data_IF_655138127171
#
_entry.id   IF_655138127171
#
_cell.length_a   1.000
_cell.length_b   1.000
_cell.length_c   1.000
_cell.angle_alpha   90.00
_cell.angle_beta   90.00
_cell.angle_gamma   90.00
#
_symmetry.space_group_name_H-M   'P 1'
#
loop_
_entity.id
_entity.type
_entity.pdbx_description
1 polymer ?
#
# COMPACT_ATOMS: atom_id res chain seq x y z
N UNK A 1 -3.67 -33.05 -59.56
CA UNK A 1 -3.22 -33.31 -58.25
C UNK A 1 -3.68 -34.67 -57.25
N UNK A 2 -2.23 -35.21 -56.84
CA UNK A 2 -1.74 -36.67 -56.22
C UNK A 2 -2.53 -37.05 -55.45
N UNK A 3 -3.13 -37.68 -55.61
CA UNK A 3 -4.65 -38.00 -54.23
C UNK A 3 -4.16 -38.75 -53.04
N UNK A 4 -2.75 -39.19 -52.80
CA UNK A 4 -2.20 -38.94 -51.91
C UNK A 4 -1.79 -37.17 -50.96
N UNK A 5 -1.62 -36.49 -52.14
CA UNK A 5 -1.13 -35.47 -51.52
C UNK A 5 -2.71 -34.24 -51.09
N UNK A 6 -3.93 -34.84 -51.80
CA UNK A 6 -5.05 -34.28 -51.61
C UNK A 6 -5.87 -35.24 -50.20
N UNK A 7 -5.47 -36.75 -49.32
CA UNK A 7 -5.80 -36.90 -48.67
C UNK A 7 -5.29 -36.61 -47.48
N UNK A 8 -3.53 -35.98 -47.48
CA UNK A 8 -2.78 -35.29 -46.35
C UNK A 8 -3.59 -33.87 -45.94
N UNK A 9 -3.96 -33.67 -47.12
CA UNK A 9 -4.00 -31.95 -46.92
C UNK A 9 -5.68 -31.93 -45.92
N UNK A 10 -6.54 -33.30 -46.52
CA UNK A 10 -7.99 -33.70 -45.94
C UNK A 10 -7.17 -33.97 -44.48
N UNK A 11 -6.61 -34.93 -44.24
CA UNK A 11 -6.06 -34.99 -42.86
C UNK A 11 -5.49 -33.85 -41.87
N UNK A 12 -4.82 -33.11 -42.69
CA UNK A 12 -4.48 -31.70 -42.04
C UNK A 12 -5.37 -31.03 -41.74
N UNK A 13 -6.40 -30.37 -42.31
CA UNK A 13 -7.24 -29.91 -41.94
C UNK A 13 -8.40 -30.30 -41.27
N UNK A 14 -8.60 -31.66 -40.94
CA UNK A 14 -9.33 -32.33 -40.08
C UNK A 14 -8.26 -32.12 -38.44
N UNK A 15 -7.44 -32.20 -38.40
CA UNK A 15 -6.37 -32.12 -37.03
C UNK A 15 -6.84 -30.62 -36.85
N UNK A 16 -6.80 -29.57 -37.17
CA UNK A 16 -6.37 -28.26 -37.26
C UNK A 16 -7.76 -27.82 -36.70
N UNK A 17 -8.81 -28.68 -37.80
CA UNK A 17 -10.52 -28.35 -36.85
C UNK A 17 -10.22 -28.58 -35.61
N UNK A 18 -10.05 -29.88 -35.39
CA UNK A 18 -10.23 -30.58 -33.58
C UNK A 18 -8.94 -29.92 -32.66
N UNK A 19 -7.80 -29.45 -33.07
CA UNK A 19 -6.81 -28.20 -32.43
C UNK A 19 -7.72 -27.45 -32.29
N UNK A 20 -8.16 -26.41 -33.27
CA UNK A 20 -9.27 -25.47 -32.64
C UNK A 20 -10.38 -25.19 -32.13
N UNK A 21 -11.24 -26.12 -32.09
CA UNK A 21 -12.17 -27.13 -31.21
C UNK A 21 -11.34 -27.44 -30.46
N UNK A 22 -10.09 -27.72 -29.59
CA UNK A 22 -9.77 -27.89 -28.01
C UNK A 22 -9.59 -27.13 -27.70
N UNK A 23 -8.74 -25.65 -28.78
CA UNK A 23 -8.43 -24.73 -28.13
C UNK A 23 -9.47 -23.73 -27.70
N UNK A 24 -10.76 -23.64 -28.44
CA UNK A 24 -12.27 -23.28 -27.87
C UNK A 24 -12.73 -23.60 -27.09
N UNK A 25 -12.26 -24.57 -27.00
CA UNK A 25 -13.02 -26.00 -25.61
C UNK A 25 -12.05 -24.90 -24.26
N UNK A 26 -10.92 -25.63 -24.35
CA UNK A 26 -10.11 -24.81 -22.90
C UNK A 26 -10.18 -23.44 -22.64
N UNK A 27 -10.33 -22.64 -23.63
CA UNK A 27 -10.90 -20.89 -23.96
C UNK A 27 -12.27 -20.86 -23.15
N UNK A 28 -13.17 -21.99 -23.50
CA UNK A 28 -14.21 -21.57 -23.00
C UNK A 28 -14.62 -22.55 -21.43
N UNK A 29 -13.72 -23.52 -21.21
CA UNK A 29 -13.17 -24.46 -20.04
C UNK A 29 -12.64 -23.47 -18.72
N UNK A 30 -11.49 -22.74 -19.53
CA UNK A 30 -10.78 -21.90 -18.72
C UNK A 30 -11.08 -20.52 -19.00
N UNK A 31 -12.23 -19.96 -19.64
CA UNK A 31 -12.43 -18.83 -19.09
C UNK A 31 -13.97 -19.09 -18.45
N UNK A 32 -14.59 -20.16 -18.27
CA UNK A 32 -14.98 -20.31 -16.87
C UNK A 32 -13.95 -20.65 -15.87
N UNK A 33 -12.68 -19.92 -16.45
CA UNK A 33 -12.15 -19.17 -14.92
C UNK A 33 -13.11 -18.97 -13.92
N UNK A 34 -13.79 -19.49 -12.76
CA UNK A 34 -14.79 -19.11 -11.84
C UNK A 34 -15.07 -17.74 -11.61
N UNK A 35 -15.57 -17.41 -12.34
CA UNK A 35 -16.49 -16.03 -12.26
C UNK A 35 -16.56 -15.36 -10.63
N UNK A 36 -16.83 -16.40 -9.77
CA UNK A 36 -16.53 -16.22 -8.02
C UNK A 36 -15.07 -15.99 -7.94
N UNK A 37 -14.30 -15.98 -8.81
CA UNK A 37 -12.66 -15.54 -8.41
C UNK A 37 -12.55 -14.32 -8.81
N UNK A 38 -12.71 -13.47 -10.02
CA UNK A 38 -13.09 -12.26 -10.33
C UNK A 38 -13.02 -11.79 -9.53
N UNK A 39 -12.53 -10.85 -8.25
CA UNK A 39 -12.47 -9.74 -7.62
C UNK A 39 -13.11 -8.39 -7.97
N UNK A 40 -14.36 -7.90 -9.19
CA UNK A 40 -14.37 -7.02 -9.61
C UNK A 40 -15.51 -6.44 -8.55
N UNK A 41 -15.83 -5.19 -8.69
CA UNK A 41 -15.88 -3.88 -8.42
C UNK A 41 -17.54 -3.53 -9.53
N UNK A 42 -18.82 -3.89 -9.01
CA UNK A 42 -20.17 -3.31 -9.94
C UNK A 42 -20.50 -2.04 -9.61
N UNK A 43 -20.16 -1.30 -10.69
CA UNK A 43 -20.67 -0.20 -9.88
C UNK A 43 -21.67 0.64 -10.41
N UNK A 44 -22.35 -0.51 -11.23
CA UNK A 44 -24.07 -0.05 -11.43
C UNK A 44 -25.02 -0.70 -10.80
N UNK A 45 -24.25 -0.94 -9.49
CA UNK A 45 -25.05 -1.23 -8.12
C UNK A 45 -25.46 -0.38 -7.24
N UNK A 46 -24.56 1.07 -7.09
CA UNK A 46 -24.21 2.13 -6.89
C UNK A 46 -25.76 3.11 -7.47
N UNK A 47 -26.74 3.27 -6.46
CA UNK A 47 -27.63 4.00 -7.01
C UNK A 47 -27.04 5.43 -7.15
N UNK A 48 -26.28 6.38 -6.75
CA UNK A 48 -25.98 7.49 -5.96
C UNK A 48 -24.69 7.32 -7.90
N UNK A 49 -24.15 6.42 -8.36
CA UNK A 49 -23.83 6.39 -10.10
C UNK A 49 -24.82 6.79 -10.90
N UNK A 50 -25.49 6.33 -10.95
CA UNK A 50 -26.87 5.91 -11.97
C UNK A 50 -27.44 7.20 -12.38
N UNK A 51 -27.01 8.83 -11.93
CA UNK A 51 -27.91 9.64 -12.05
C UNK A 51 -26.87 10.32 -13.47
N UNK A 52 -27.01 11.17 -14.13
CA UNK A 52 -26.83 11.45 -15.99
C UNK A 52 -25.63 12.26 -15.44
N UNK A 53 -25.86 12.69 -14.72
CA UNK A 53 -24.57 13.73 -13.92
C UNK A 53 -23.13 12.99 -13.80
N UNK A 54 -23.20 11.65 -13.32
CA UNK A 54 -22.02 11.35 -13.08
C UNK A 54 -22.11 9.79 -13.99
N UNK A 55 -23.10 9.89 -15.15
CA UNK A 55 -22.31 8.51 -16.41
C UNK A 55 -21.14 8.90 -16.64
N UNK A 56 -20.28 9.75 -16.90
CA UNK A 56 -18.94 9.50 -17.34
C UNK A 56 -17.81 8.99 -16.51
N UNK A 57 -18.27 9.84 -15.33
CA UNK A 57 -17.58 8.51 -14.02
C UNK A 57 -17.48 7.34 -13.68
N UNK A 58 -18.96 7.38 -13.92
CA UNK A 58 -19.56 5.43 -14.09
C UNK A 58 -18.72 4.83 -14.78
N UNK A 59 -19.07 5.17 -15.96
CA UNK A 59 -17.72 5.13 -17.14
C UNK A 59 -16.66 5.01 -17.03
N UNK A 60 -15.92 5.73 -16.82
CA UNK A 60 -14.39 5.71 -16.19
C UNK A 60 -13.79 4.22 -14.98
N UNK A 61 -15.05 4.85 -13.94
CA UNK A 61 -14.90 3.40 -13.02
C UNK A 61 -15.16 2.38 -13.21
N UNK A 62 -15.90 2.04 -14.28
CA UNK A 62 -16.35 0.42 -14.86
C UNK A 62 -15.37 0.21 -15.82
N UNK A 63 -14.69 1.30 -16.76
CA UNK A 63 -13.48 0.95 -17.61
C UNK A 63 -12.29 0.27 -17.21
N UNK A 64 -11.71 1.31 -15.83
CA UNK A 64 -10.62 0.99 -14.63
C UNK A 64 -11.12 -0.70 -14.52
N UNK A 65 -12.76 -0.70 -14.21
CA UNK A 65 -12.25 -2.09 -13.73
C UNK A 65 -12.35 -3.19 -14.31
N UNK A 66 -12.86 -3.31 -15.40
CA UNK A 66 -12.48 -4.25 -16.77
C UNK A 66 -10.60 -4.31 -16.77
N UNK A 67 -10.16 -3.72 -16.80
CA UNK A 67 -8.68 -3.45 -16.34
C UNK A 67 -8.10 -4.73 -15.59
N UNK A 68 -8.89 -4.47 -14.51
CA UNK A 68 -8.60 -5.44 -13.14
C UNK A 68 -8.25 -6.84 -13.46
N UNK A 69 -9.46 -7.46 -14.53
CA UNK A 69 -9.40 -8.92 -15.03
C UNK A 69 -8.08 -9.23 -15.23
N UNK A 70 -7.09 -8.43 -16.16
CA UNK A 70 -5.88 -8.82 -16.89
C UNK A 70 -4.90 -9.22 -15.74
N UNK A 71 -5.05 -8.18 -14.79
CA UNK A 71 -3.76 -7.90 -13.74
C UNK A 71 -4.09 -9.16 -12.76
N UNK A 72 -5.11 -9.25 -12.22
CA UNK A 72 -5.59 -10.55 -11.37
C UNK A 72 -5.02 -11.76 -12.43
N UNK A 73 -5.37 -12.08 -14.06
CA UNK A 73 -5.21 -12.88 -14.42
C UNK A 73 -3.54 -13.40 -14.73
N UNK A 74 -2.83 -12.06 -14.36
CA UNK A 74 -1.37 -12.18 -15.25
C UNK A 74 -0.59 -11.88 -13.74
N UNK A 75 -1.32 -12.00 -12.57
CA UNK A 75 -0.60 -11.97 -10.88
C UNK A 75 0.34 -10.67 -10.81
N UNK A 76 -0.05 -9.48 -11.72
CA UNK A 76 0.57 -8.11 -11.47
C UNK A 76 -0.03 -7.33 -10.54
N UNK A 77 -0.02 -7.25 -9.48
CA UNK A 77 -0.44 -7.15 -8.33
C UNK A 77 0.36 -5.44 -7.97
N UNK A 78 1.03 -5.19 -8.85
CA UNK A 78 1.49 -3.59 -9.19
C UNK A 78 0.78 -2.79 -10.31
N UNK A 79 0.38 -3.23 -10.80
CA UNK A 79 -0.69 -2.48 -12.14
C UNK A 79 -2.29 -3.30 -11.48
N UNK A 80 -2.50 -3.85 -10.96
CA UNK A 80 -3.59 -3.92 -10.27
C UNK A 80 -3.69 -2.67 -9.14
N UNK A 81 -2.77 -2.85 -8.22
CA UNK A 81 -3.07 -1.14 -7.40
C UNK A 81 -2.95 -0.09 -8.39
N UNK A 82 -2.18 0.01 -9.30
CA UNK A 82 -1.73 1.25 -10.15
C UNK A 82 -3.51 1.87 -10.74
N UNK A 83 -4.59 0.55 -10.99
CA UNK A 83 -5.55 0.81 -11.79
C UNK A 83 -6.49 1.04 -10.64
N UNK A 84 -6.42 0.24 -9.23
CA UNK A 84 -7.09 0.72 -8.05
C UNK A 84 -7.32 2.03 -7.80
N UNK A 85 -6.18 2.13 -7.85
CA UNK A 85 -5.84 3.83 -7.26
C UNK A 85 -6.28 4.97 -8.06
N UNK A 86 -6.56 4.73 -9.06
CA UNK A 86 -7.14 5.84 -10.78
C UNK A 86 -9.41 5.47 -10.00
N UNK A 87 -9.54 4.43 -9.93
CA UNK A 87 -10.54 4.50 -9.60
C UNK A 87 -10.68 5.01 -7.61
N UNK A 88 -9.79 5.23 -6.47
CA UNK A 88 -9.74 5.93 -5.84
C UNK A 88 -9.56 7.16 -5.78
N UNK A 89 -8.62 7.66 -6.65
CA UNK A 89 -8.46 8.92 -7.08
C UNK A 89 -9.58 9.77 -7.48
N UNK A 90 -10.22 9.15 -8.61
CA UNK A 90 -12.13 9.50 -9.23
C UNK A 90 -12.77 10.20 -7.96
N UNK A 91 -12.68 8.71 -6.94
CA UNK A 91 -13.84 8.76 -5.92
C UNK A 91 -13.49 10.17 -4.85
N UNK A 92 -12.10 10.19 -4.73
CA UNK A 92 -11.13 10.99 -3.82
C UNK A 92 -11.59 12.96 -4.39
N UNK A 93 -11.97 12.97 -5.76
CA UNK A 93 -11.59 13.90 -6.07
C UNK A 93 -13.48 14.61 -6.54
N UNK A 94 -14.43 13.68 -6.49
CA UNK A 94 -15.66 13.81 -6.69
C UNK A 94 -16.18 14.27 -4.92
N UNK A 95 -15.61 13.81 -3.88
CA UNK A 95 -15.52 14.52 -2.43
C UNK A 95 -15.03 15.80 -2.13
N UNK A 96 -13.75 16.15 -2.59
CA UNK A 96 -13.20 17.14 -2.39
C UNK A 96 -12.02 17.34 -3.32
N UNK A 97 -12.81 18.64 -4.71
CA UNK A 97 -11.94 18.94 -5.87
C UNK A 97 -11.01 20.19 -5.00
N UNK A 98 -10.79 20.33 -4.00
CA UNK A 98 -9.57 21.28 -3.64
C UNK A 98 -8.01 20.78 -3.63
N UNK A 99 -7.04 21.46 -3.89
CA UNK A 99 -5.98 21.07 -4.69
C UNK A 99 -4.90 20.34 -3.36
N UNK A 100 -5.80 20.03 -2.06
CA UNK A 100 -5.31 19.23 -0.97
C UNK A 100 -4.08 17.65 -1.41
N UNK A 101 -3.00 17.49 -1.12
CA UNK A 101 -2.64 16.08 -1.60
C UNK A 101 -3.54 14.92 -1.30
N UNK A 102 -4.00 14.16 -2.02
CA UNK A 102 -4.50 13.10 -2.45
C UNK A 102 -4.71 11.89 -0.58
N UNK A 103 -3.78 11.83 0.10
CA UNK A 103 -3.30 11.12 1.30
C UNK A 103 -4.19 12.27 2.48
N UNK A 104 -3.89 13.47 2.60
CA UNK A 104 -4.58 14.64 3.25
C UNK A 104 -6.40 14.32 2.92
N UNK A 105 -6.83 14.03 1.90
CA UNK A 105 -8.38 13.86 1.55
C UNK A 105 -8.69 12.74 1.76
N UNK A 106 -8.35 12.41 1.61
CA UNK A 106 -8.53 10.33 2.35
C UNK A 106 -8.76 10.52 4.09
N UNK A 107 -7.96 11.16 4.42
CA UNK A 107 -7.94 11.24 5.92
C UNK A 107 -9.11 12.14 6.15
N UNK A 108 -9.61 13.29 5.77
CA UNK A 108 -10.62 13.85 5.57
C UNK A 108 -11.98 13.14 5.52
N UNK A 109 -12.09 12.53 4.27
CA UNK A 109 -13.04 11.46 4.55
C UNK A 109 -13.58 10.62 5.46
N UNK A 110 -12.14 10.20 6.16
CA UNK A 110 -12.33 8.70 7.12
C UNK A 110 -12.12 9.58 8.37
N UNK A 111 -12.24 10.77 8.88
CA UNK A 111 -12.64 11.31 10.34
C UNK A 111 -14.06 11.63 9.75
N UNK A 112 -14.36 11.74 8.39
CA UNK A 112 -16.07 11.89 8.50
C UNK A 112 -16.53 10.88 8.82
N UNK A 113 -16.34 9.64 8.12
CA UNK A 113 -16.71 8.41 8.12
C UNK A 113 -17.14 7.95 9.66
N UNK A 114 -15.70 8.11 10.20
CA UNK A 114 -15.93 7.20 11.89
C UNK A 114 -16.04 8.25 12.94
N UNK A 115 -16.80 9.75 12.36
CA UNK A 115 -17.56 10.82 13.10
C UNK A 115 -16.53 10.82 14.25
N UNK A 116 -15.61 12.18 13.86
CA UNK A 116 -14.84 12.80 14.08
C UNK A 116 -13.27 12.00 14.04
N UNK A 117 -12.04 12.90 14.24
CA UNK A 117 -10.84 12.26 15.12
C UNK A 117 -10.49 12.16 15.81
N UNK A 118 -11.40 12.24 17.03
CA UNK A 118 -11.46 11.33 18.48
C UNK A 118 -11.29 9.63 18.33
N UNK A 119 -12.24 8.82 16.96
CA UNK A 119 -12.84 8.37 17.08
C UNK A 119 -11.85 7.36 15.50
N UNK A 120 -11.30 7.83 15.19
CA UNK A 120 -10.50 7.95 13.64
C UNK A 120 -9.20 7.59 14.38
N UNK A 121 -8.32 6.57 13.98
CA UNK A 121 -7.27 5.92 14.50
C UNK A 121 -6.38 5.08 13.13
N UNK A 122 -5.99 6.42 12.84
CA UNK A 122 -5.13 6.02 11.24
C UNK A 122 -4.17 4.77 11.39
N UNK A 123 -3.99 4.18 12.34
CA UNK A 123 -3.27 2.98 12.57
C UNK A 123 -3.95 1.72 12.43
N UNK A 124 -4.61 1.60 13.06
CA UNK A 124 -5.69 0.63 13.26
C UNK A 124 -6.83 0.58 12.39
N UNK A 125 -6.78 1.35 11.88
CA UNK A 125 -8.12 1.34 10.72
C UNK A 125 -7.92 0.19 9.64
N UNK A 126 -8.32 -0.75 9.42
CA UNK A 126 -7.80 -1.85 8.48
C UNK A 126 -8.51 -1.08 6.88
N UNK A 127 -9.32 -0.72 6.76
CA UNK A 127 -9.56 0.11 5.31
C UNK A 127 -8.70 1.18 4.95
N UNK A 128 -8.69 1.88 5.74
CA UNK A 128 -7.52 3.28 5.68
C UNK A 128 -6.04 2.62 5.82
N UNK A 129 -6.01 1.93 6.27
CA UNK A 129 -4.70 0.97 5.73
C UNK A 129 -4.31 0.42 4.53
N UNK A 130 -5.28 -0.16 4.26
CA UNK A 130 -5.15 -1.00 3.30
C UNK A 130 -4.93 0.27 1.71
N UNK A 131 -6.36 1.22 1.69
CA UNK A 131 -6.16 1.92 0.65
C UNK A 131 -4.90 3.02 0.60
N UNK A 132 -4.25 3.40 1.87
CA UNK A 132 -2.94 4.26 1.58
C UNK A 132 -1.67 3.36 1.40
N UNK A 133 -1.91 1.72 1.98
CA UNK A 133 -0.49 0.65 1.02
C UNK A 133 -1.05 0.79 -0.45
N UNK A 134 -2.37 0.89 -1.05
CA UNK A 134 -2.92 0.77 -2.49
C UNK A 134 -1.64 2.20 -3.00
N UNK A 135 -1.87 3.65 -2.51
CA UNK A 135 -1.39 4.37 -2.93
C UNK A 135 0.10 4.50 -2.72
N UNK A 136 0.82 4.03 -1.78
CA UNK A 136 2.14 4.20 -1.65
C UNK A 136 2.74 2.68 -2.50
N UNK A 137 1.89 1.60 -2.66
CA UNK A 137 2.80 1.28 -3.68
C UNK A 137 2.52 1.59 -5.47
N UNK A 138 0.94 2.20 -6.11
CA UNK A 138 1.56 3.40 -6.85
C UNK A 138 2.33 4.46 -7.48
N UNK A 139 2.82 4.82 -6.26
CA UNK A 139 3.47 5.84 -6.20
C UNK A 139 4.89 5.21 -5.88
N UNK A 140 5.40 4.26 -5.70
CA UNK A 140 6.71 3.41 -5.94
C UNK A 140 6.70 3.12 -7.36
N UNK A 141 5.81 2.73 -7.86
CA UNK A 141 5.82 1.85 -9.23
C UNK A 141 5.43 3.56 -10.19
N UNK A 142 5.08 4.30 -10.19
CA UNK A 142 5.26 5.24 -10.80
C UNK A 142 6.38 6.40 -10.84
N UNK A 143 7.41 6.13 -10.06
CA UNK A 143 8.54 7.01 -10.09
C UNK A 143 9.73 5.98 -10.29
N UNK A 144 10.46 6.32 -11.12
CA UNK A 144 11.80 5.49 -11.30
C UNK A 144 12.75 5.67 -10.27
N UNK A 145 13.46 4.38 -9.89
CA UNK A 145 14.51 4.56 -8.94
C UNK A 145 16.12 4.82 -9.69
N UNK A 146 16.26 6.03 -8.73
CA UNK A 146 17.76 6.50 -9.07
C UNK A 146 18.77 5.79 -8.66
N UNK A 147 18.45 4.91 -7.91
CA UNK A 147 19.53 4.03 -7.42
C UNK A 147 18.91 2.41 -7.92
N UNK A 148 18.42 2.15 -8.40
CA UNK A 148 18.58 0.58 -9.15
C UNK A 148 17.64 -0.32 -8.86
N UNK A 149 17.24 0.17 -7.22
CA UNK A 149 16.55 -0.70 -6.30
C UNK A 149 15.13 -0.89 -7.27
N UNK A 150 14.88 -2.41 -7.05
CA UNK A 150 13.57 -3.28 -7.23
C UNK A 150 12.06 -2.41 -6.98
N UNK A 151 10.92 -3.06 -7.66
CA UNK A 151 9.78 -2.31 -6.55
C UNK A 151 9.40 -3.21 -5.51
N UNK A 152 9.89 -4.39 -5.08
CA UNK A 152 10.09 -4.91 -3.96
C UNK A 152 10.79 -4.68 -2.57
N UNK A 153 11.71 -4.29 -3.21
CA UNK A 153 12.83 -3.29 -2.10
C UNK A 153 12.49 -1.68 -1.81
N UNK A 154 12.10 -1.53 -2.72
CA UNK A 154 11.42 0.14 -2.64
C UNK A 154 10.14 0.15 -1.88
N UNK A 155 9.28 -1.22 -1.91
CA UNK A 155 8.42 -1.12 -0.93
C UNK A 155 8.71 -1.40 0.29
N UNK A 156 9.72 -2.69 1.17
CA UNK A 156 10.23 -3.09 2.04
C UNK A 156 10.87 -1.54 2.47
N UNK A 157 11.46 -0.74 1.76
CA UNK A 157 12.08 0.44 2.45
C UNK A 157 11.25 1.02 3.25
N UNK A 158 10.03 1.83 1.96
CA UNK A 158 8.60 2.42 2.08
C UNK A 158 8.41 2.21 3.63
N UNK A 159 8.17 0.99 3.85
CA UNK A 159 7.08 0.67 5.06
C UNK A 159 8.48 -0.07 6.40
N UNK A 160 9.29 0.02 5.95
CA UNK A 160 10.46 0.20 7.34
C UNK A 160 10.09 1.11 8.32
N UNK A 161 9.89 0.21 9.57
CA UNK A 161 10.40 0.94 11.14
C UNK A 161 10.87 0.27 11.73
N UNK A 162 11.59 1.09 12.65
CA UNK A 162 12.54 0.96 13.70
C UNK A 162 12.29 0.76 14.98
N UNK A 163 12.28 0.07 15.98
CA UNK A 163 11.80 0.86 17.46
C UNK A 163 13.27 0.71 18.26
N UNK A 164 13.51 1.62 18.88
CA UNK A 164 14.88 1.67 19.58
C UNK A 164 14.09 1.87 21.15
N UNK A 165 14.83 0.81 22.30
CA UNK A 165 14.82 1.67 23.41
C UNK A 165 15.62 1.90 24.38
N UNK A 166 15.50 3.41 24.81
CA UNK A 166 16.28 3.85 25.69
C UNK A 166 16.54 3.92 27.47
N UNK A 167 17.71 3.71 28.26
CA UNK A 167 17.22 3.31 29.34
C UNK A 167 18.52 3.71 30.34
N UNK A 168 18.13 4.06 31.58
CA UNK A 168 19.21 5.11 32.29
C UNK A 168 19.12 6.18 31.46
N UNK A 169 17.56 6.93 31.60
CA UNK A 169 17.74 8.42 31.21
C UNK A 169 18.10 9.16 32.92
N UNK A 170 18.44 10.35 32.71
CA UNK A 170 18.50 11.11 33.50
C UNK A 170 16.77 11.26 34.10
N UNK A 171 17.03 12.03 35.94
CA UNK A 171 15.29 12.69 35.67
C UNK A 171 15.58 14.09 34.59
N UNK A 172 13.79 14.08 34.19
CA UNK A 172 13.60 14.88 33.76
C UNK A 172 14.32 15.55 31.96
N UNK A 173 14.03 14.21 31.51
CA UNK A 173 15.03 13.70 30.12
C UNK A 173 13.50 14.62 29.34
N UNK A 174 13.70 15.58 28.44
CA UNK A 174 12.31 16.36 27.17
C UNK A 174 12.30 15.29 26.28
N UNK A 175 10.96 15.27 25.76
CA UNK A 175 10.97 14.24 24.56
C UNK A 175 11.63 15.40 23.45
N UNK A 176 11.39 16.75 23.26
CA UNK A 176 12.54 17.27 22.55
C UNK A 176 13.93 16.77 22.31
N UNK A 177 14.70 16.72 23.41
CA UNK A 177 15.73 16.42 23.70
C UNK A 177 16.23 15.26 22.83
N UNK A 178 15.17 13.77 22.91
CA UNK A 178 15.25 12.52 22.18
C UNK A 178 15.04 12.64 20.75
N UNK A 179 14.07 13.63 20.81
CA UNK A 179 13.28 14.07 19.31
C UNK A 179 14.69 14.60 18.53
N UNK A 180 15.41 15.59 18.88
CA UNK A 180 16.23 15.81 18.18
C UNK A 180 17.68 15.24 17.90
N UNK A 181 18.04 13.94 18.74
CA UNK A 181 18.72 13.03 18.13
C UNK A 181 18.54 11.93 17.25
N UNK A 182 16.78 11.68 17.50
CA UNK A 182 16.18 10.36 16.60
C UNK A 182 15.92 10.81 15.04
N UNK A 183 15.95 12.49 15.21
CA UNK A 183 15.86 12.72 13.96
C UNK A 183 17.20 13.38 12.70
N UNK A 184 18.09 12.63 13.11
CA UNK A 184 19.02 12.21 12.20
C UNK A 184 18.94 11.14 11.34
N UNK A 185 18.03 9.75 11.97
CA UNK A 185 18.04 8.71 11.10
C UNK A 185 16.83 9.27 10.23
N UNK A 186 15.81 10.03 10.12
CA UNK A 186 14.29 9.90 9.11
C UNK A 186 14.65 10.80 8.52
N UNK A 187 13.92 10.87 6.77
CA UNK A 187 13.91 11.47 6.33
C UNK A 187 12.86 12.66 6.79
N UNK A 188 13.09 13.53 7.32
CA UNK A 188 12.23 15.27 8.02
C UNK A 188 11.53 15.44 6.94
N UNK A 189 10.32 15.17 6.70
CA UNK A 189 9.16 15.30 6.06
C UNK A 189 8.48 15.80 6.90
N UNK A 190 7.64 17.33 6.74
CA UNK A 190 6.45 17.58 7.67
C UNK A 190 6.16 17.67 9.02
N UNK A 191 5.64 15.92 8.38
CA UNK A 191 4.76 15.38 9.54
C UNK A 191 4.96 13.99 9.83
N UNK A 192 5.80 13.68 9.94
CA UNK A 192 6.89 12.13 10.16
C UNK A 192 7.86 12.38 11.16
N UNK A 193 7.52 12.71 12.33
CA UNK A 193 8.57 12.55 13.51
C UNK A 193 8.64 11.24 14.37
N UNK A 194 10.05 11.14 14.73
CA UNK A 194 9.60 9.34 15.64
C UNK A 194 9.28 10.02 16.38
N UNK A 195 8.08 8.69 16.69
CA UNK A 195 7.07 8.48 17.83
C UNK A 195 8.11 8.18 19.58
N UNK A 196 7.75 9.09 20.41
CA UNK A 196 8.60 8.68 21.32
C UNK A 196 7.36 8.70 22.85
N UNK A 197 7.37 7.79 23.23
CA UNK A 197 6.79 7.06 24.55
C UNK A 197 7.82 6.91 25.84
N UNK A 198 7.66 7.83 26.45
CA UNK A 198 8.17 8.36 27.94
C UNK A 198 8.28 8.15 28.89
N UNK A 199 8.56 7.20 29.92
CA UNK A 199 8.27 6.69 30.94
C UNK A 199 9.20 7.33 32.09
N UNK A 200 9.75 7.98 33.39
CA UNK A 200 10.53 7.73 33.91
C UNK A 200 12.06 7.72 33.21
N UNK A 201 12.86 6.85 33.95
CA UNK A 201 14.15 6.96 32.99
C UNK A 201 14.06 5.92 32.04
N UNK A 202 13.17 5.45 31.25
CA UNK A 202 12.90 4.91 29.77
C UNK A 202 12.15 5.76 28.90
N UNK A 203 12.67 5.09 27.60
CA UNK A 203 11.90 5.66 26.61
C UNK A 203 12.13 5.15 25.36
N UNK A 204 10.49 4.54 24.78
CA UNK A 204 10.55 3.99 23.49
C UNK A 204 10.55 4.88 22.35
N UNK A 205 11.59 4.75 21.13
CA UNK A 205 11.65 5.55 20.20
C UNK A 205 11.42 4.87 19.27
N UNK A 206 10.13 5.48 18.60
CA UNK A 206 9.43 4.37 16.56
C UNK A 206 10.19 5.69 15.69
N UNK A 207 10.60 4.86 14.97
CA UNK A 207 11.19 5.76 13.87
C UNK A 207 10.48 5.36 12.50
N UNK A 208 10.13 5.76 11.10
CA UNK A 208 9.33 5.82 10.12
C UNK A 208 10.25 6.56 8.92
N UNK A 209 10.69 5.89 7.90
CA UNK A 209 11.02 6.87 6.56
C UNK A 209 12.67 7.26 6.88
N UNK A 210 13.07 6.01 7.33
CA UNK A 210 14.46 5.67 7.74
C UNK A 210 15.53 6.18 6.31
N UNK A 211 16.52 6.80 6.88
CA UNK A 211 17.58 7.47 6.10
C UNK A 211 18.35 6.01 4.81
N UNK A 212 18.36 5.90 4.24
CA UNK A 212 19.72 4.73 3.55
C UNK A 212 20.22 3.44 4.29
N UNK A 213 21.18 4.97 4.90
CA UNK A 213 21.96 4.17 6.17
C UNK A 213 21.87 3.76 7.14
N UNK A 214 20.43 3.90 7.40
CA UNK A 214 19.93 3.59 9.09
C UNK A 214 18.74 2.78 8.83
N UNK A 215 18.89 1.99 7.77
CA UNK A 215 17.63 0.51 7.66
C UNK A 215 17.79 -0.39 8.52
N UNK A 216 19.12 -0.66 9.32
CA UNK A 216 19.49 -1.86 10.16
C UNK A 216 19.67 -1.22 11.44
N UNK A 217 18.59 -1.84 12.52
CA UNK A 217 18.48 -1.54 13.94
C UNK A 217 20.20 -1.37 14.71
N UNK A 218 20.94 -1.80 14.45
CA UNK A 218 22.48 -1.78 14.98
C UNK A 218 23.11 -0.91 14.08
N UNK A 219 23.13 -0.45 13.24
CA UNK A 219 23.82 1.05 12.26
C UNK A 219 22.82 2.34 13.12
N UNK A 220 22.19 1.87 13.87
CA UNK A 220 21.93 3.49 14.72
C UNK A 220 22.29 3.12 15.65
N UNK A 221 21.56 2.28 16.69
CA UNK A 221 22.63 1.61 18.24
C UNK A 221 24.38 1.87 17.98
N UNK A 222 24.88 1.36 17.00
CA UNK A 222 26.37 1.86 16.65
C UNK A 222 26.07 3.28 16.53
N UNK A 223 25.66 4.22 15.72
CA UNK A 223 25.88 5.44 15.89
C UNK A 223 25.36 6.02 17.38
N UNK A 224 24.68 5.79 17.94
CA UNK A 224 24.15 6.07 19.31
C UNK A 224 25.13 5.91 20.61
N UNK A 225 26.22 5.00 20.40
CA UNK A 225 27.06 4.51 20.94
C UNK A 225 28.24 5.28 20.75
N UNK A 226 28.88 5.65 19.80
CA UNK A 226 29.72 6.23 19.32
C UNK A 226 29.67 7.23 19.27
N UNK A 227 28.99 8.36 19.82
CA UNK A 227 28.54 9.40 20.14
C UNK A 227 27.86 9.91 21.40
N UNK A 228 28.56 8.24 22.36
CA UNK A 228 27.56 8.68 23.44
C UNK A 228 28.58 9.94 24.84
N UNK A 229 29.43 10.51 24.30
CA UNK A 229 29.45 11.75 25.27
C UNK A 229 29.21 12.99 24.15
N UNK A 230 28.62 13.06 23.33
CA UNK A 230 28.25 14.23 23.04
C UNK A 230 25.85 13.82 23.65
N UNK A 231 25.81 12.78 23.57
CA UNK A 231 24.40 12.73 24.06
C UNK A 231 24.51 12.81 25.68
N UNK A 232 25.49 12.44 26.22
CA UNK A 232 25.54 12.19 28.18
C UNK A 232 24.59 13.53 28.73
N UNK A 233 25.19 14.60 27.89
CA UNK A 233 24.56 16.22 28.60
C UNK A 233 23.23 16.20 27.94
N UNK A 234 22.52 15.03 27.13
CA UNK A 234 20.96 15.51 27.11
C UNK A 234 20.35 14.16 27.96
N UNK A 235 21.02 13.31 27.46
CA UNK A 235 20.54 11.69 27.91
C UNK A 235 20.43 11.13 29.70
N UNK A 236 21.69 11.75 29.78
CA UNK A 236 22.63 11.33 31.07
C UNK A 236 23.69 10.36 31.25
N UNK A 237 24.21 10.09 31.91
CA UNK A 237 25.85 9.60 31.76
C UNK A 237 26.01 8.20 31.60
N UNK A 238 24.78 7.75 32.34
CA UNK A 238 24.41 5.80 32.09
C UNK A 238 23.42 5.44 31.36
N UNK A 239 22.96 5.95 30.27
CA UNK A 239 21.98 6.07 29.65
C UNK A 239 22.42 5.09 28.72
N UNK A 240 21.97 3.75 28.08
CA UNK A 240 21.84 3.05 27.06
C UNK A 240 21.10 3.00 26.00
N UNK A 241 21.41 2.68 24.89
CA UNK A 241 20.96 2.35 23.64
C UNK A 241 20.03 0.64 22.96
N UNK A 242 19.44 0.15 23.14
CA UNK A 242 19.26 -1.22 22.46
C UNK A 242 17.95 -1.05 21.23
N UNK A 243 18.42 -2.13 20.73
CA UNK A 243 16.60 -2.45 19.79
C UNK A 243 15.90 -3.16 20.47
N UNK A 244 14.42 -2.61 20.58
CA UNK A 244 13.71 -3.36 20.51
C UNK A 244 13.43 -5.26 20.16
N UNK A 245 12.94 -5.79 20.74
CA UNK A 245 12.47 -7.14 19.97
C UNK A 245 11.89 -7.67 20.64
N UNK A 246 10.30 -7.93 19.81
CA UNK A 246 10.39 -7.82 18.30
C UNK A 246 10.64 -6.52 17.67
N UNK A 247 11.05 -6.38 16.80
CA UNK A 247 10.83 -4.96 15.93
C UNK A 247 9.34 -4.58 15.32
N UNK A 248 8.74 -3.48 15.42
CA UNK A 248 7.82 -2.94 14.28
C UNK A 248 7.56 -4.01 13.10
N UNK A 249 6.06 -4.54 12.79
CA UNK A 249 6.47 -5.07 11.76
C UNK A 249 6.29 -4.35 10.16
N UNK A 250 6.68 -4.67 9.27
CA UNK A 250 6.22 -3.82 7.96
C UNK A 250 5.40 -4.24 7.00
N UNK A 251 3.95 -3.97 7.89
CA UNK A 251 2.72 -3.90 7.35
C UNK A 251 2.44 -3.74 5.98
N UNK A 252 3.17 -2.89 5.09
CA UNK A 252 3.11 -2.01 3.71
C UNK A 252 4.04 -3.38 2.69
N UNK A 253 5.08 -3.95 3.28
CA UNK A 253 5.99 -5.48 2.77
C UNK A 253 4.91 -6.01 2.69
N UNK A 254 4.25 -6.87 4.28
CA UNK A 254 3.33 -7.86 4.26
C UNK A 254 2.14 -7.81 2.93
N UNK A 255 1.38 -6.58 3.03
CA UNK A 255 0.49 -6.36 2.06
C UNK A 255 0.63 -6.61 0.81
N UNK A 256 2.09 -6.52 0.33
CA UNK A 256 2.21 -6.68 -0.92
C UNK A 256 3.18 -7.87 -1.56
N UNK A 257 2.96 -8.78 -0.03
CA UNK A 257 3.58 -10.38 -0.68
C UNK A 257 2.41 -11.29 -0.53
N UNK A 258 1.26 -10.79 0.24
CA UNK A 258 -0.06 -11.81 0.68
C UNK A 258 -0.75 -11.17 -1.05
N UNK A 259 -0.75 -10.09 -1.46
CA UNK A 259 -1.52 -9.82 -2.82
C UNK A 259 -2.72 -10.15 -2.64
N UNK A 260 -3.57 -9.78 -1.62
CA UNK A 260 -5.28 -10.24 -1.14
C UNK A 260 -5.79 -9.58 -2.04
N UNK A 261 -6.11 -10.02 -3.00
CA UNK A 261 -7.11 -9.15 -4.25
C UNK A 261 -8.43 -9.37 -3.68
N UNK A 262 -9.04 -10.19 -2.91
CA UNK A 262 -10.26 -9.97 -2.07
C UNK A 262 -10.23 -9.00 -1.40
N UNK A 263 -9.40 -8.77 -0.35
CA UNK A 263 -9.56 -8.22 0.80
C UNK A 263 -9.24 -6.38 -0.18
N UNK A 264 -8.68 -6.20 -1.12
CA UNK A 264 -8.66 -5.03 -2.07
C UNK A 264 -9.88 -4.39 -2.27
N UNK A 265 -10.59 -5.68 -2.95
CA UNK A 265 -11.81 -5.46 -3.29
C UNK A 265 -13.28 -4.72 -2.36
N UNK A 266 -13.30 -6.06 -1.61
CA UNK A 266 -13.76 -5.61 -0.28
C UNK A 266 -13.64 -4.39 0.30
N UNK A 267 -12.83 -3.91 0.34
CA UNK A 267 -12.09 -2.81 1.07
C UNK A 267 -12.93 -1.30 0.24
N UNK A 268 -12.58 -1.52 -1.26
CA UNK A 268 -13.27 -0.48 -1.96
C UNK A 268 -14.43 -0.63 -2.28
N UNK A 269 -15.22 -1.70 -2.74
CA UNK A 269 -16.42 -2.47 -2.43
C UNK A 269 -17.51 -1.08 -1.25
N UNK A 270 -16.62 -1.17 -0.37
CA UNK A 270 -17.20 -0.54 1.37
C UNK A 270 -17.12 0.85 0.91
N UNK A 271 -15.59 1.39 0.27
CA UNK A 271 -15.38 2.87 0.26
C UNK A 271 -16.20 3.46 -0.50
N UNK A 272 -16.78 2.91 -1.76
CA UNK A 272 -17.51 3.82 -3.03
C UNK A 272 -18.31 3.89 -2.12
N UNK A 273 -19.74 2.74 -1.51
CA UNK A 273 -20.42 2.95 -0.91
C UNK A 273 -20.28 3.78 0.28
N UNK A 274 -19.80 3.86 1.12
CA UNK A 274 -19.28 5.11 2.23
C UNK A 274 -19.28 6.32 1.34
N UNK A 275 -18.48 6.39 0.91
CA UNK A 275 -18.74 7.89 -0.09
C UNK A 275 -19.97 8.10 -0.60
N UNK A 276 -20.65 8.06 -1.42
CA UNK A 276 -22.17 7.77 -1.69
C UNK A 276 -22.76 8.55 -0.65
N UNK A 277 -22.51 7.80 0.87
CA UNK A 277 -23.18 8.58 1.92
C UNK A 277 -22.87 9.82 2.37
N UNK A 278 -21.87 10.56 1.80
CA UNK A 278 -21.22 11.68 1.88
C UNK A 278 -21.68 12.29 0.61
N UNK A 279 -21.88 12.11 0.06
CA UNK A 279 -22.03 13.54 -1.40
C UNK A 279 -23.51 13.53 -1.49
#
# INVERSE_FOLDING_TARGET
MDTKALNILNEINLNLRSISSYIEKISKQEIKLDSNKIYLIDYSTYDWLKGSEKEEIRQSLEEYNQQLCHHIISDDFVQYCRTIYLQIEILLNLYDQSQNSKFKKLKSIFVSLRVGKEKFNYYNDKEYNIITHIMDIRDIASHPDTNGKSIPERVEYKGKSIEVKLENLKNEVSKNDIKSIFNEFVNIARDKNPDIKHKGQYAYITMYELKPKYLIHDSIIEYINNQKDIFRYKLGDNFKAIACSPQPENKLKKFFEEKNYQDVRETLDWFVKEIGNLC
#
